data_IF_825003114799
#
_entry.id   IF_825003114799
#
_cell.length_a   1.000
_cell.length_b   1.000
_cell.length_c   1.000
_cell.angle_alpha   90.00
_cell.angle_beta   90.00
_cell.angle_gamma   90.00
#
_symmetry.space_group_name_H-M   'P 1'
#
loop_
_entity.id
_entity.type
_entity.pdbx_description
1 polymer ?
#
# COMPACT_ATOMS: atom_id res chain seq x y z
N UNK A 1 44.39 20.29 -31.71
CA UNK A 1 43.66 19.58 -31.39
C UNK A 1 42.99 19.45 -30.84
N UNK A 2 41.30 19.84 -30.84
CA UNK A 2 40.06 19.81 -29.36
C UNK A 2 39.77 18.63 -28.99
N UNK A 3 39.34 18.28 -27.91
CA UNK A 3 38.62 17.27 -27.41
C UNK A 3 37.77 17.63 -26.44
N UNK A 4 36.68 18.16 -26.67
CA UNK A 4 35.18 17.83 -26.27
C UNK A 4 34.76 18.17 -24.68
N UNK A 5 34.21 18.99 -24.25
CA UNK A 5 33.46 19.06 -22.74
C UNK A 5 32.17 18.38 -23.39
N UNK A 6 32.07 17.86 -22.03
CA UNK A 6 30.49 17.61 -21.72
C UNK A 6 30.32 16.13 -21.49
N UNK A 7 29.90 15.03 -20.81
CA UNK A 7 28.82 15.07 -19.76
C UNK A 7 29.24 15.21 -18.10
N UNK A 8 28.51 16.49 -17.68
CA UNK A 8 28.28 16.16 -16.13
C UNK A 8 27.14 15.14 -15.90
N UNK A 9 27.88 14.08 -15.18
CA UNK A 9 27.24 13.29 -14.40
C UNK A 9 26.84 13.30 -13.16
N UNK A 10 25.23 14.18 -13.45
CA UNK A 10 24.32 14.64 -12.58
C UNK A 10 24.18 13.82 -11.49
N UNK A 11 24.18 14.16 -10.37
CA UNK A 11 23.97 13.31 -9.61
C UNK A 11 23.03 12.45 -9.10
N UNK A 12 24.21 11.18 -8.29
CA UNK A 12 23.17 10.58 -7.30
C UNK A 12 22.54 11.23 -6.23
N UNK A 13 21.33 10.84 -5.02
CA UNK A 13 21.34 8.93 -5.63
C UNK A 13 19.79 8.91 -5.32
N UNK A 14 19.49 7.49 -5.59
CA UNK A 14 18.17 7.18 -5.10
C UNK A 14 18.42 5.43 -5.30
N UNK A 15 19.62 5.76 -4.13
CA UNK A 15 19.40 4.71 -2.98
C UNK A 15 18.41 4.45 -2.30
N UNK A 16 17.59 3.04 -2.14
CA UNK A 16 16.79 2.48 -1.12
C UNK A 16 15.06 2.68 -2.11
N UNK A 17 15.28 0.95 -2.28
CA UNK A 17 13.37 1.03 -1.93
C UNK A 17 12.26 0.36 -3.20
N UNK A 18 13.05 0.74 -3.89
CA UNK A 18 11.64 0.23 -5.13
C UNK A 18 11.56 -1.70 -5.09
N UNK A 19 12.66 -2.23 -4.48
CA UNK A 19 12.57 -3.82 -4.47
C UNK A 19 12.13 -4.12 -2.87
N UNK A 20 11.25 -3.10 -2.31
CA UNK A 20 10.78 -4.30 -0.80
C UNK A 20 9.15 -4.65 -0.92
N UNK A 21 8.85 -3.77 -1.77
CA UNK A 21 7.13 -4.15 -2.05
C UNK A 21 6.63 -6.05 -1.87
N UNK A 22 7.62 -6.79 -2.34
CA UNK A 22 7.32 -8.66 -2.09
C UNK A 22 7.82 -9.05 -0.66
N UNK A 23 7.66 -7.80 0.10
CA UNK A 23 7.71 -8.37 1.43
C UNK A 23 7.03 -7.95 2.37
N UNK A 24 5.66 -7.40 1.52
CA UNK A 24 4.60 -6.49 2.25
C UNK A 24 3.43 -7.29 2.04
N UNK A 25 2.06 -7.35 2.20
CA UNK A 25 1.02 -8.07 1.99
C UNK A 25 0.09 -7.33 1.90
N UNK A 26 -0.49 -6.80 0.66
CA UNK A 26 -1.46 -5.68 0.70
C UNK A 26 -3.11 -6.52 0.87
N UNK A 27 -4.10 -6.33 1.35
CA UNK A 27 -5.41 -6.29 1.06
C UNK A 27 -5.85 -5.02 0.68
N UNK A 28 -6.94 -4.95 -0.25
CA UNK A 28 -7.77 -4.41 -0.43
C UNK A 28 -9.37 -4.58 -0.51
N UNK A 29 -10.15 -3.73 0.59
CA UNK A 29 -11.79 -4.03 0.18
C UNK A 29 -12.43 -3.24 -0.40
N UNK A 30 -13.43 -3.37 -1.16
CA UNK A 30 -14.39 -2.65 -1.95
C UNK A 30 -15.79 -3.34 -1.93
N UNK A 31 -16.55 -2.24 -1.99
CA UNK A 31 -18.08 -2.31 -1.94
C UNK A 31 -18.99 -1.44 -1.14
N UNK A 32 -19.90 -2.00 -0.36
CA UNK A 32 -20.88 -1.21 0.58
C UNK A 32 -20.60 -0.93 1.54
N UNK A 33 -20.80 -0.20 2.24
CA UNK A 33 -19.97 0.32 3.68
C UNK A 33 -20.25 -0.43 4.64
N UNK A 34 -21.25 -1.44 5.19
CA UNK A 34 -21.56 -1.84 5.59
C UNK A 34 -20.83 -2.87 5.69
N UNK A 35 -20.72 -3.83 4.55
CA UNK A 35 -19.85 -4.79 4.29
C UNK A 35 -19.13 -4.79 4.34
N UNK A 36 -17.66 -3.32 3.70
CA UNK A 36 -16.44 -3.62 4.55
C UNK A 36 -16.31 -3.51 6.08
N UNK A 37 -16.92 -2.75 6.40
CA UNK A 37 -17.10 -2.26 7.76
C UNK A 37 -17.10 -3.63 8.52
N UNK A 38 -17.62 -4.64 8.39
CA UNK A 38 -18.32 -5.68 8.90
C UNK A 38 -17.20 -6.78 8.17
N UNK A 39 -16.40 -6.90 7.18
CA UNK A 39 -15.31 -7.43 6.91
C UNK A 39 -14.30 -6.94 7.72
N UNK A 40 -13.89 -5.86 7.95
CA UNK A 40 -12.73 -5.61 9.25
C UNK A 40 -12.58 -6.01 10.37
N UNK A 41 -14.16 -5.70 10.90
CA UNK A 41 -14.14 -6.78 11.99
C UNK A 41 -13.94 -8.16 12.27
N UNK A 42 -14.18 -8.74 10.86
CA UNK A 42 -14.49 -10.20 10.67
C UNK A 42 -12.88 -10.66 10.72
N UNK A 43 -12.24 -10.11 9.94
CA UNK A 43 -10.96 -9.73 9.63
C UNK A 43 -10.15 -10.44 11.53
N UNK A 44 -10.50 -8.80 11.89
CA UNK A 44 -9.99 -9.18 13.47
C UNK A 44 -10.22 -9.75 14.19
N UNK A 45 -11.44 -10.36 13.95
CA UNK A 45 -12.19 -11.53 14.82
C UNK A 45 -10.91 -13.03 15.19
N UNK A 46 -11.18 -13.15 13.57
CA UNK A 46 -10.30 -14.58 13.23
C UNK A 46 -9.08 -14.37 13.15
N UNK A 47 -7.99 -12.65 13.96
CA UNK A 47 -6.68 -12.88 14.00
C UNK A 47 -5.63 -12.36 12.42
N UNK A 48 -6.56 -11.89 11.79
CA UNK A 48 -6.02 -12.04 10.11
C UNK A 48 -5.16 -10.26 10.58
N UNK A 49 -6.08 -9.01 10.98
CA UNK A 49 -5.86 -7.84 10.96
C UNK A 49 -6.31 -7.11 12.16
N UNK A 50 -5.80 -6.13 12.58
CA UNK A 50 -5.99 -5.49 13.90
C UNK A 50 -7.07 -4.30 13.10
N UNK A 51 -8.06 -3.76 13.47
CA UNK A 51 -8.72 -2.89 12.91
C UNK A 51 -7.98 -1.56 12.51
N UNK A 52 -7.47 -1.34 13.95
CA UNK A 52 -6.20 0.34 13.71
C UNK A 52 -5.88 -0.06 12.60
N UNK A 53 -5.15 -1.25 12.26
CA UNK A 53 -3.98 -1.60 10.85
C UNK A 53 -4.92 -1.18 9.14
N UNK A 54 -6.07 -0.92 8.86
CA UNK A 54 -6.80 -0.81 8.03
C UNK A 54 -6.53 1.21 7.69
N UNK A 55 -6.65 1.23 6.76
CA UNK A 55 -6.66 2.54 5.96
C UNK A 55 -8.52 3.38 6.32
N UNK A 56 -8.47 4.49 6.27
CA UNK A 56 -9.58 5.00 6.60
C UNK A 56 -10.69 4.12 5.65
N UNK A 57 -11.94 4.23 5.84
CA UNK A 57 -12.98 3.94 4.54
C UNK A 57 -13.11 4.96 3.81
N UNK A 58 -12.87 5.23 2.81
CA UNK A 58 -13.04 6.33 2.02
C UNK A 58 -14.14 6.02 0.58
N UNK A 59 -14.73 7.15 0.07
CA UNK A 59 -15.99 6.81 -1.00
C UNK A 59 -14.90 6.56 -2.25
N UNK A 60 -15.37 6.08 -2.93
CA UNK A 60 -14.57 5.56 -4.16
C UNK A 60 -15.57 6.73 -5.44
N UNK A 61 -14.99 6.67 -6.46
CA UNK A 61 -16.12 7.44 -7.85
C UNK A 61 -17.31 6.76 -8.08
N UNK A 62 -18.06 5.98 -7.76
CA UNK A 62 -19.14 5.01 -7.89
C UNK A 62 -20.05 5.33 -6.76
N UNK A 63 -21.16 5.75 -6.95
CA UNK A 63 -21.70 6.10 -6.12
C UNK A 63 -22.37 4.45 -4.61
N UNK A 64 -22.46 4.73 -3.58
CA UNK A 64 -22.25 4.20 -2.75
C UNK A 64 -21.28 2.42 -2.69
N UNK A 65 -20.19 3.02 -3.33
CA UNK A 65 -19.14 1.86 -2.84
C UNK A 65 -17.68 2.93 -2.20
N UNK A 66 -17.18 1.82 -1.60
CA UNK A 66 -15.77 2.58 -0.41
C UNK A 66 -14.89 1.64 -0.66
N UNK A 67 -13.68 1.72 -0.36
CA UNK A 67 -12.45 1.36 -0.34
C UNK A 67 -11.53 1.72 1.04
N UNK A 68 -11.26 0.72 1.51
CA UNK A 68 -10.34 0.47 2.71
C UNK A 68 -8.89 -0.80 2.32
N UNK A 69 -7.85 -0.06 2.86
CA UNK A 69 -6.51 -1.14 2.59
C UNK A 69 -5.91 -1.23 3.73
N UNK A 70 -5.65 -2.41 3.58
CA UNK A 70 -4.50 -2.76 4.50
C UNK A 70 -2.86 -3.14 3.94
N UNK A 71 -1.86 -2.44 4.58
CA UNK A 71 -0.67 -2.79 3.98
C UNK A 71 0.36 -3.83 5.36
N UNK A 72 0.80 -4.42 5.22
CA UNK A 72 1.65 -5.16 6.59
C UNK A 72 2.78 -6.07 5.82
N UNK A 73 4.33 -5.82 6.67
CA UNK A 73 4.87 -6.80 6.12
C UNK A 73 4.69 -8.36 6.06
N UNK A 74 5.01 -8.64 5.98
CA UNK A 74 5.16 -10.67 5.32
C UNK A 74 6.28 -11.08 6.70
N UNK A 75 5.41 -11.15 7.60
CA UNK A 75 5.51 -11.80 9.38
C UNK A 75 6.87 -12.74 8.31
N UNK A 76 8.08 -12.66 8.99
CA UNK A 76 9.05 -13.60 8.76
C UNK A 76 9.23 -14.46 10.32
N UNK A 77 8.49 -15.67 10.48
CA UNK A 77 9.01 -16.24 11.72
C UNK A 77 10.22 -16.55 12.15
#
# INVERSE_FOLDING_TARGET
>A
MFREFVDSEVGQPSSVDDNLDWQYNRMILIGEPDWVRGMIYRLHAVGIAEVSTWSRIMPTGKPGEVISTLLRPRRSR
#
